data_IF_455716705597
#
_entry.id   IF_455716705597
#
_cell.length_a   1.000
_cell.length_b   1.000
_cell.length_c   1.000
_cell.angle_alpha   90.00
_cell.angle_beta   90.00
_cell.angle_gamma   90.00
#
_symmetry.space_group_name_H-M   'P 1'
#
loop_
_entity.id
_entity.type
_entity.pdbx_description
1 polymer ?
#
# COMPACT_ATOMS: atom_id res chain seq x y z
N UNK A 1 -27.55 -5.36 -12.47
CA UNK A 1 -25.92 -4.97 -13.35
C UNK A 1 -24.98 -6.60 -14.40
N UNK A 2 -25.64 -7.51 -13.12
CA UNK A 2 -24.52 -8.50 -13.79
C UNK A 2 -25.22 -8.91 -15.49
N UNK A 3 -25.94 -8.46 -16.02
CA UNK A 3 -26.92 -9.32 -17.48
C UNK A 3 -25.84 -7.99 -18.68
N UNK A 4 -25.70 -6.75 -18.18
CA UNK A 4 -24.68 -6.56 -19.30
C UNK A 4 -23.09 -6.68 -19.95
N UNK A 5 -22.26 -7.33 -18.85
CA UNK A 5 -20.97 -7.78 -19.29
C UNK A 5 -21.00 -8.48 -20.06
N UNK A 6 -21.97 -9.54 -20.10
CA UNK A 6 -22.46 -10.36 -21.33
C UNK A 6 -22.74 -10.34 -22.76
N UNK A 7 -23.18 -9.46 -22.83
CA UNK A 7 -23.74 -8.50 -24.39
C UNK A 7 -22.63 -8.63 -25.27
N UNK A 8 -21.63 -8.44 -24.80
CA UNK A 8 -20.55 -8.31 -25.91
C UNK A 8 -19.76 -9.77 -25.96
N UNK A 9 -19.74 -10.57 -25.33
CA UNK A 9 -19.12 -11.62 -25.48
C UNK A 9 -20.18 -12.30 -26.15
N UNK A 10 -21.67 -12.43 -25.76
CA UNK A 10 -22.60 -13.06 -26.66
C UNK A 10 -23.00 -12.95 -27.85
N UNK A 11 -22.95 -11.54 -28.09
CA UNK A 11 -22.71 -11.13 -29.85
C UNK A 11 -21.77 -11.57 -30.06
N UNK A 12 -20.35 -11.78 -29.82
CA UNK A 12 -19.45 -11.85 -31.08
C UNK A 12 -19.36 -13.26 -31.38
N UNK A 13 -19.83 -14.18 -30.27
CA UNK A 13 -19.97 -15.75 -30.52
C UNK A 13 -21.02 -15.51 -31.35
N UNK A 14 -22.14 -15.33 -31.74
CA UNK A 14 -23.51 -14.94 -32.96
C UNK A 14 -22.61 -14.89 -34.23
N UNK A 15 -21.64 -13.71 -34.16
CA UNK A 15 -21.23 -13.22 -35.14
C UNK A 15 -20.39 -14.21 -36.01
N UNK A 16 -19.09 -14.34 -35.14
CA UNK A 16 -18.67 -15.99 -35.73
C UNK A 16 -18.91 -16.83 -35.44
N UNK A 17 -20.11 -17.37 -34.84
CA UNK A 17 -21.27 -18.47 -35.38
C UNK A 17 -21.16 -18.38 -36.65
N UNK A 18 -22.08 -17.15 -37.57
CA UNK A 18 -22.15 -16.65 -38.78
C UNK A 18 -21.47 -16.55 -39.85
N UNK A 19 -20.25 -17.16 -39.25
CA UNK A 19 -18.79 -16.95 -40.27
C UNK A 19 -18.44 -16.04 -40.22
N UNK A 20 -17.96 -14.68 -39.60
CA UNK A 20 -17.21 -13.74 -39.44
C UNK A 20 -15.85 -14.30 -39.17
N UNK A 21 -14.98 -13.47 -39.35
CA UNK A 21 -13.02 -13.42 -39.03
C UNK A 21 -12.81 -13.56 -37.25
N UNK A 22 -12.85 -14.03 -36.47
CA UNK A 22 -12.67 -13.34 -35.11
C UNK A 22 -11.41 -12.74 -35.14
N UNK A 23 -10.53 -13.39 -35.56
CA UNK A 23 -9.17 -12.02 -35.76
C UNK A 23 -9.48 -10.64 -36.12
N UNK A 24 -10.44 -10.39 -37.52
CA UNK A 24 -10.67 -8.81 -37.62
C UNK A 24 -11.40 -8.28 -36.94
N UNK A 25 -12.28 -9.01 -36.12
CA UNK A 25 -13.37 -9.02 -35.22
C UNK A 25 -12.50 -7.94 -34.06
N UNK A 26 -11.65 -9.14 -33.67
CA UNK A 26 -11.20 -8.90 -32.53
C UNK A 26 -10.26 -7.74 -32.91
N UNK A 27 -9.77 -7.40 -33.69
CA UNK A 27 -9.34 -5.99 -33.95
C UNK A 27 -9.73 -4.50 -34.44
N UNK A 28 -11.36 -5.07 -35.06
CA UNK A 28 -11.85 -3.57 -34.88
C UNK A 28 -12.24 -3.59 -33.82
N UNK A 29 -12.94 -4.12 -32.79
CA UNK A 29 -13.22 -4.07 -31.42
C UNK A 29 -12.50 -3.35 -30.52
N UNK A 30 -10.98 -3.87 -30.79
CA UNK A 30 -10.23 -3.11 -30.25
C UNK A 30 -9.73 -1.45 -30.27
N UNK A 31 -9.96 -1.15 -31.70
CA UNK A 31 -9.83 -0.14 -32.50
C UNK A 31 -10.48 0.68 -32.15
N UNK A 32 -12.12 0.53 -32.36
CA UNK A 32 -13.45 0.83 -31.52
C UNK A 32 -13.26 1.40 -29.90
N UNK A 33 -12.56 0.35 -29.14
CA UNK A 33 -12.61 0.70 -27.90
C UNK A 33 -11.36 1.46 -27.40
N UNK A 34 -10.43 1.35 -28.43
CA UNK A 34 -9.48 2.72 -28.25
C UNK A 34 -10.16 3.84 -28.50
N UNK A 35 -10.30 4.10 -29.69
CA UNK A 35 -11.53 5.34 -30.26
C UNK A 35 -12.22 6.05 -28.72
N UNK A 36 -13.29 5.22 -28.49
CA UNK A 36 -13.99 5.76 -27.58
C UNK A 36 -13.78 5.93 -26.24
N UNK A 37 -12.16 5.31 -26.03
CA UNK A 37 -11.74 5.87 -24.73
C UNK A 37 -10.99 7.04 -24.82
N UNK A 38 -10.36 6.87 -26.10
CA UNK A 38 -9.93 8.50 -25.87
C UNK A 38 -11.15 9.72 -26.45
N UNK A 39 -12.17 9.44 -26.70
CA UNK A 39 -13.32 10.39 -26.47
C UNK A 39 -13.87 10.65 -25.27
N UNK A 40 -13.80 9.48 -24.70
CA UNK A 40 -14.06 9.90 -23.53
C UNK A 40 -12.97 10.43 -22.39
N UNK A 41 -12.08 10.52 -22.79
CA UNK A 41 -11.13 11.58 -22.34
C UNK A 41 -11.09 12.43 -22.84
N UNK A 42 -11.76 13.24 -24.05
CA UNK A 42 -11.52 14.41 -24.07
C UNK A 42 -12.75 14.97 -24.06
N UNK A 43 -14.23 14.24 -23.64
CA UNK A 43 -15.13 14.64 -22.80
C UNK A 43 -15.09 14.90 -21.29
N UNK A 44 -14.19 13.93 -20.69
CA UNK A 44 -13.93 13.98 -19.44
C UNK A 44 -13.87 15.94 -18.56
N UNK A 45 -14.73 15.74 -17.75
CA UNK A 45 -14.46 17.41 -17.20
C UNK A 45 -13.57 16.87 -15.77
N UNK A 46 -12.10 17.63 -15.35
CA UNK A 46 -11.59 18.12 -14.71
C UNK A 46 -12.32 18.61 -13.20
N UNK A 47 -11.97 17.59 -12.10
CA UNK A 47 -12.28 17.99 -11.05
C UNK A 47 -11.69 19.50 -10.19
N UNK A 48 -13.32 20.24 -10.13
CA UNK A 48 -12.70 21.58 -9.65
C UNK A 48 -13.20 21.36 -7.57
N UNK A 49 -12.65 22.53 -6.97
CA UNK A 49 -12.50 22.55 -5.93
C UNK A 49 -14.26 23.24 -5.57
N UNK A 50 -14.57 21.76 -4.74
CA UNK A 50 -16.40 21.91 -5.12
C UNK A 50 -17.09 21.18 -5.90
N UNK A 51 -16.52 20.50 -6.71
CA UNK A 51 -17.72 19.43 -7.12
C UNK A 51 -16.99 17.77 -6.15
N UNK A 52 -16.16 17.92 -5.56
CA UNK A 52 -15.88 16.30 -4.76
C UNK A 52 -17.21 16.50 -4.18
N UNK A 53 -17.60 17.37 -3.24
CA UNK A 53 -18.87 17.13 -2.46
C UNK A 53 -20.23 16.40 -3.22
N UNK A 54 -20.58 17.07 -4.39
CA UNK A 54 -21.23 16.74 -5.21
C UNK A 54 -21.16 15.32 -5.50
N UNK A 55 -20.36 14.92 -6.06
CA UNK A 55 -19.26 13.58 -6.51
C UNK A 55 -19.60 12.78 -5.42
N UNK A 56 -19.16 12.97 -4.10
CA UNK A 56 -19.16 12.27 -2.93
C UNK A 56 -20.93 11.67 -2.72
N UNK A 57 -21.32 12.69 -2.46
CA UNK A 57 -22.91 12.24 -2.36
C UNK A 57 -23.87 11.56 -3.27
N UNK A 58 -23.34 11.65 -4.50
CA UNK A 58 -24.20 10.84 -5.38
C UNK A 58 -23.49 9.15 -5.40
N UNK A 59 -22.16 9.07 -4.97
CA UNK A 59 -21.60 8.35 -4.97
C UNK A 59 -22.30 7.12 -3.49
N UNK A 60 -22.51 8.04 -2.60
CA UNK A 60 -22.95 7.60 -1.28
C UNK A 60 -24.58 7.41 -1.17
N UNK A 61 -25.26 7.43 -2.13
CA UNK A 61 -26.58 7.40 -2.43
C UNK A 61 -27.42 8.09 -1.70
N UNK A 62 -27.11 9.56 -2.07
CA UNK A 62 -27.30 10.92 -2.31
C UNK A 62 -27.44 11.42 -0.78
N UNK A 63 -26.67 10.80 0.41
CA UNK A 63 -26.30 11.49 1.54
C UNK A 63 -25.34 12.19 1.61
N UNK A 64 -25.93 13.43 1.93
CA UNK A 64 -25.06 14.61 1.61
C UNK A 64 -24.54 14.72 3.09
N UNK A 65 -24.65 14.45 4.24
CA UNK A 65 -23.91 14.53 5.31
C UNK A 65 -22.99 13.73 5.19
N UNK A 66 -22.90 12.25 4.44
CA UNK A 66 -21.86 11.36 4.56
C UNK A 66 -21.06 12.59 3.09
N UNK A 67 -21.66 12.62 1.96
CA UNK A 67 -21.19 13.49 1.01
C UNK A 67 -20.06 14.68 1.83
N UNK A 68 -20.46 15.57 2.62
CA UNK A 68 -20.03 16.32 3.34
C UNK A 68 -18.34 16.08 4.32
N UNK A 69 -18.23 14.32 4.66
CA UNK A 69 -17.28 14.35 4.98
C UNK A 69 -16.62 13.88 4.35
N UNK A 70 -16.84 13.22 3.67
CA UNK A 70 -15.92 12.74 2.20
C UNK A 70 -15.15 13.50 1.71
N UNK A 71 -15.67 14.47 1.11
CA UNK A 71 -14.79 15.71 0.62
C UNK A 71 -13.89 16.24 1.70
N UNK A 72 -14.50 16.62 2.94
CA UNK A 72 -13.52 17.26 3.84
C UNK A 72 -12.29 16.11 4.00
N UNK A 73 -12.55 14.89 4.14
CA UNK A 73 -11.60 14.06 4.21
C UNK A 73 -10.54 14.13 2.90
N UNK A 74 -10.97 14.29 1.80
CA UNK A 74 -10.30 14.29 0.47
C UNK A 74 -9.64 16.00 0.30
N UNK A 75 -10.11 16.67 0.48
CA UNK A 75 -9.68 18.10 0.71
C UNK A 75 -8.35 18.35 2.19
N UNK A 76 -8.31 18.00 3.09
CA UNK A 76 -7.55 17.43 4.13
C UNK A 76 -6.34 17.10 3.60
N UNK A 77 -6.94 15.74 3.11
CA UNK A 77 -5.04 15.00 2.49
C UNK A 77 -4.97 15.27 1.20
N UNK A 78 -5.52 16.31 0.68
CA UNK A 78 -4.84 16.48 -1.12
C UNK A 78 -4.63 15.51 -1.76
N UNK A 79 -4.20 16.10 -3.12
CA UNK A 79 -4.36 14.41 -4.25
C UNK A 79 -3.34 13.69 -4.11
N UNK A 80 -2.34 13.53 -3.24
CA UNK A 80 -1.77 12.40 -3.13
C UNK A 80 -1.87 11.72 -2.05
N UNK A 81 -2.82 12.03 -1.01
CA UNK A 81 -2.55 11.39 0.43
C UNK A 81 -3.72 10.30 0.28
N UNK A 82 -3.58 9.28 1.28
CA UNK A 82 -4.39 8.10 1.14
C UNK A 82 -5.54 7.71 2.19
N UNK A 83 -6.56 7.77 1.74
CA UNK A 83 -8.01 7.23 2.74
C UNK A 83 -8.04 6.46 3.29
N UNK A 84 -7.90 5.62 4.37
CA UNK A 84 -8.79 4.27 5.18
C UNK A 84 -9.75 4.35 5.74
N UNK A 85 -10.51 3.56 5.62
CA UNK A 85 -12.11 3.59 6.35
C UNK A 85 -11.79 2.59 7.41
N UNK A 86 -12.44 3.27 8.44
CA UNK A 86 -12.18 2.02 9.81
C UNK A 86 -13.86 2.14 10.17
N UNK A 87 -14.02 0.92 10.22
CA UNK A 87 -15.63 0.47 11.48
C UNK A 87 -15.11 1.35 12.64
N UNK A 88 -15.38 1.96 13.40
CA UNK A 88 -16.13 2.58 14.97
C UNK A 88 -16.70 1.77 15.48
N UNK A 89 -16.56 1.69 17.05
CA UNK A 89 -18.26 1.41 17.67
C UNK A 89 -18.78 2.53 18.13
N UNK A 90 -18.32 3.80 17.71
CA UNK A 90 -18.79 4.92 18.04
C UNK A 90 -20.30 5.02 17.05
N UNK A 91 -20.75 6.31 17.32
CA UNK A 91 -22.50 5.98 17.04
C UNK A 91 -21.96 7.08 15.63
N UNK A 92 -20.95 8.22 15.78
CA UNK A 92 -20.49 8.91 15.08
C UNK A 92 -19.43 8.84 14.30
N UNK A 93 -19.63 9.26 12.85
CA UNK A 93 -18.23 9.14 12.24
C UNK A 93 -17.33 10.43 12.29
N UNK A 94 -16.37 10.45 12.43
CA UNK A 94 -15.21 11.09 12.63
C UNK A 94 -13.65 11.06 11.14
N UNK A 95 -13.40 11.79 10.69
CA UNK A 95 -12.30 12.13 10.03
C UNK A 95 -10.68 12.44 10.66
N UNK A 96 -10.24 11.62 11.32
CA UNK A 96 -9.04 11.99 11.76
C UNK A 96 -7.85 11.51 10.59
N UNK A 97 -6.81 12.79 10.75
CA UNK A 97 -5.73 12.85 9.68
C UNK A 97 -4.48 12.13 10.85
N UNK A 98 -3.83 11.62 10.20
CA UNK A 98 -2.83 10.51 10.65
C UNK A 98 -1.78 10.58 9.42
N UNK A 99 -0.29 10.33 10.14
CA UNK A 99 0.88 10.42 9.85
C UNK A 99 0.90 8.81 8.92
N UNK A 100 1.77 8.51 8.08
CA UNK A 100 1.33 7.11 7.23
C UNK A 100 2.01 6.78 6.17
N UNK A 101 2.46 5.84 5.72
CA UNK A 101 3.08 5.46 4.36
C UNK A 101 2.18 4.41 3.74
N UNK A 102 2.23 4.46 2.16
CA UNK A 102 2.31 3.81 1.48
C UNK A 102 2.76 2.99 0.69
N UNK A 103 2.57 1.69 0.66
CA UNK A 103 3.59 0.75 -0.16
C UNK A 103 2.82 0.29 -1.45
N UNK A 104 3.36 0.22 -2.40
CA UNK A 104 2.29 -1.00 -3.91
C UNK A 104 3.03 -2.39 -3.30
N UNK A 105 3.00 -2.60 -2.60
CA UNK A 105 3.09 -4.12 -2.30
C UNK A 105 2.17 -4.60 -1.32
N UNK A 106 1.68 -5.88 -1.30
CA UNK A 106 0.41 -6.04 -0.56
C UNK A 106 1.08 -7.50 0.00
N UNK A 107 0.20 -8.59 0.73
CA UNK A 107 0.09 -9.90 1.45
C UNK A 107 1.09 -10.90 0.84
N UNK A 108 1.82 -11.13 0.92
CA UNK A 108 2.72 -12.33 0.16
C UNK A 108 1.94 -13.73 0.01
N UNK A 109 0.75 -13.36 1.68
CA UNK A 109 0.09 -14.74 1.32
C UNK A 109 -1.45 -14.93 1.76
N UNK A 110 -2.68 -14.84 0.76
CA UNK A 110 -4.39 -15.05 0.91
C UNK A 110 -4.13 -15.14 3.14
N UNK A 111 -3.79 -16.34 2.91
CA UNK A 111 -3.68 -16.59 5.05
C UNK A 111 -3.29 -15.72 5.55
N UNK A 112 -3.12 -14.55 5.61
CA UNK A 112 -2.73 -13.27 6.45
C UNK A 112 -4.11 -12.58 6.65
N UNK A 113 -4.68 -12.62 5.61
CA UNK A 113 -6.20 -11.89 5.15
C UNK A 113 -6.81 -12.14 7.13
N UNK A 114 -7.34 -11.05 7.59
CA UNK A 114 -8.32 -10.97 8.78
C UNK A 114 -9.55 -10.77 8.53
N UNK A 115 -9.93 -10.14 7.67
CA UNK A 115 -10.71 -9.95 6.78
C UNK A 115 -11.46 -10.48 5.44
N UNK A 116 -11.81 -12.04 5.75
CA UNK A 116 -12.26 -12.64 4.60
C UNK A 116 -13.49 -11.67 3.60
N UNK A 117 -14.11 -10.90 4.09
CA UNK A 117 -15.18 -9.26 3.17
C UNK A 117 -14.52 -8.77 2.34
N UNK A 118 -13.66 -7.85 3.41
CA UNK A 118 -12.66 -6.83 2.38
C UNK A 118 -11.44 -7.60 2.04
N UNK A 119 -10.83 -8.74 2.42
CA UNK A 119 -9.97 -9.02 1.74
C UNK A 119 -8.45 -8.33 2.25
N UNK A 120 -8.75 -8.32 3.51
CA UNK A 120 -7.78 -7.28 3.54
C UNK A 120 -6.62 -8.02 5.26
N UNK A 121 -5.30 -7.39 5.70
CA UNK A 121 -5.08 -8.15 6.30
C UNK A 121 -5.21 -6.81 7.45
N UNK A 122 -4.92 -7.06 8.50
CA UNK A 122 -5.15 -5.71 9.37
C UNK A 122 -4.92 -5.80 11.01
N UNK A 123 -3.51 -5.22 11.14
CA UNK A 123 -2.54 -5.15 12.49
C UNK A 123 -2.86 -4.07 13.27
N UNK A 124 -3.37 -4.30 14.92
CA UNK A 124 -3.40 -2.86 15.10
C UNK A 124 -2.08 -3.01 16.22
N UNK A 125 -1.38 -1.72 16.26
CA UNK A 125 -0.01 -1.63 17.24
C UNK A 125 1.07 -2.89 16.99
N UNK A 126 1.44 -2.97 15.74
CA UNK A 126 2.41 -4.04 15.54
C UNK A 126 3.75 -3.69 15.59
N UNK A 127 4.35 -4.60 15.60
CA UNK A 127 6.09 -4.30 15.53
C UNK A 127 6.25 -4.31 14.43
N UNK A 128 7.43 -3.42 13.61
CA UNK A 128 7.67 -3.54 12.00
C UNK A 128 8.90 -4.29 11.82
N UNK A 129 8.93 -5.01 11.43
CA UNK A 129 10.44 -5.76 10.89
C UNK A 129 11.03 -5.19 9.30
N UNK A 130 11.50 -4.53 9.30
CA UNK A 130 12.20 -4.01 7.92
C UNK A 130 14.39 -4.65 7.98
N UNK A 131 14.00 -5.37 6.48
CA UNK A 131 15.54 -6.10 6.32
C UNK A 131 15.20 -5.97 4.89
N UNK A 132 16.56 -5.95 4.10
CA UNK A 132 16.87 -7.01 2.82
C UNK A 132 17.49 -7.86 2.46
N UNK A 133 17.30 -9.08 3.77
CA UNK A 133 17.66 -10.07 3.94
C UNK A 133 16.29 -11.11 2.57
N UNK A 134 16.32 -12.14 2.58
CA UNK A 134 15.38 -13.00 2.20
C UNK A 134 15.00 -14.63 3.21
N UNK A 135 14.17 -14.09 3.48
CA UNK A 135 13.34 -14.84 4.73
C UNK A 135 12.64 -16.64 4.06
N UNK A 136 13.77 -17.53 3.84
CA UNK A 136 13.56 -18.32 3.75
C UNK A 136 13.46 -19.72 4.59
N UNK A 137 14.43 -19.93 5.65
CA UNK A 137 14.49 -20.41 6.38
C UNK A 137 13.59 -19.87 7.89
N UNK A 138 13.26 -20.95 8.82
CA UNK A 138 11.86 -20.21 9.85
C UNK A 138 13.42 -20.18 11.32
N UNK A 139 14.61 -20.86 10.95
CA UNK A 139 15.53 -20.38 11.86
C UNK A 139 16.45 -19.03 12.31
N UNK A 140 15.82 -18.51 11.32
CA UNK A 140 16.40 -16.99 11.25
C UNK A 140 15.19 -15.81 11.72
N UNK A 141 14.59 -16.44 12.23
CA UNK A 141 13.12 -15.49 12.89
C UNK A 141 12.96 -16.15 14.08
N UNK A 142 13.40 -17.22 14.83
CA UNK A 142 12.56 -18.25 15.66
C UNK A 142 13.33 -17.10 17.09
N UNK A 143 14.08 -16.71 17.17
CA UNK A 143 14.30 -16.03 18.26
C UNK A 143 13.50 -14.62 18.44
N UNK A 144 13.17 -14.23 17.53
CA UNK A 144 12.27 -12.85 17.47
C UNK A 144 10.95 -13.08 17.58
N UNK A 145 10.53 -13.96 16.82
CA UNK A 145 9.24 -15.05 16.89
C UNK A 145 8.92 -15.16 18.39
N UNK A 146 9.87 -15.83 19.12
CA UNK A 146 9.25 -16.34 20.29
C UNK A 146 9.51 -15.32 21.73
N UNK A 147 10.10 -13.88 21.31
CA UNK A 147 10.13 -12.90 22.15
C UNK A 147 8.81 -12.21 21.59
N UNK A 148 8.47 -12.23 20.79
CA UNK A 148 6.71 -11.45 20.56
C UNK A 148 6.01 -12.45 20.65
N UNK A 149 5.92 -13.42 20.80
CA UNK A 149 5.02 -14.86 21.46
C UNK A 149 4.58 -14.55 22.60
N UNK A 150 5.67 -13.80 23.66
CA UNK A 150 6.05 -14.38 25.20
C UNK A 150 4.83 -12.48 25.40
N UNK A 151 5.00 -11.20 24.28
CA UNK A 151 4.53 -10.40 24.50
C UNK A 151 3.28 -9.85 23.83
N UNK A 152 2.89 -10.93 23.30
CA UNK A 152 1.31 -11.28 22.24
C UNK A 152 1.54 -9.92 21.45
N UNK A 153 2.33 -9.03 20.91
CA UNK A 153 2.54 -8.32 20.07
C UNK A 153 2.60 -9.06 18.77
N UNK A 154 1.61 -8.07 17.99
CA UNK A 154 1.39 -8.53 16.09
C UNK A 154 2.59 -8.17 15.80
N UNK A 155 3.48 -8.62 14.53
CA UNK A 155 4.30 -8.38 13.45
C UNK A 155 4.05 -7.88 12.36
N UNK A 156 4.66 -6.63 11.80
CA UNK A 156 4.43 -6.53 10.34
C UNK A 156 6.00 -6.80 9.95
N UNK A 157 6.41 -7.48 8.53
CA UNK A 157 7.15 -7.54 8.32
C UNK A 157 8.13 -7.09 6.62
N UNK A 158 8.78 -6.64 6.58
CA UNK A 158 9.16 -6.36 5.43
C UNK A 158 10.77 -6.55 4.72
N UNK A 159 10.67 -7.60 3.97
CA UNK A 159 11.92 -8.69 3.46
C UNK A 159 11.74 -8.19 1.98
N UNK A 160 13.04 -8.73 1.42
CA UNK A 160 13.86 -8.62 0.24
C UNK A 160 12.56 -10.33 -0.97
N UNK A 161 12.65 -11.02 0.37
CA UNK A 161 11.15 -12.07 -0.16
C UNK A 161 11.07 -13.00 1.31
N UNK A 162 9.76 -13.80 1.30
CA UNK A 162 9.14 -14.38 2.35
C UNK A 162 9.27 -15.53 1.97
N UNK A 163 9.77 -16.84 1.76
CA UNK A 163 9.29 -18.22 1.24
C UNK A 163 9.45 -19.40 2.18
N UNK A 164 9.54 -20.56 1.35
CA UNK A 164 9.79 -21.63 1.78
C UNK A 164 9.45 -22.18 2.96
N UNK A 165 9.89 -22.83 4.23
CA UNK A 165 9.48 -23.19 5.24
C UNK A 165 9.58 -21.93 6.54
N UNK A 166 10.24 -20.41 6.04
CA UNK A 166 9.67 -19.49 6.85
C UNK A 166 8.24 -19.14 6.69
N UNK A 167 8.00 -19.05 4.99
CA UNK A 167 6.17 -18.95 5.05
C UNK A 167 5.42 -19.32 5.52
N UNK A 168 5.99 -20.61 5.27
CA UNK A 168 4.69 -21.63 6.24
C UNK A 168 4.10 -21.82 7.09
N UNK A 169 5.99 -21.49 8.48
CA UNK A 169 5.48 -21.19 9.62
C UNK A 169 4.74 -20.18 9.80
N UNK A 170 4.78 -18.78 9.66
CA UNK A 170 4.62 -17.73 10.01
C UNK A 170 2.95 -17.92 9.70
N UNK A 171 2.50 -18.56 8.33
CA UNK A 171 0.75 -18.55 7.82
C UNK A 171 0.07 -19.72 9.08
N UNK A 172 0.99 -20.91 9.30
CA UNK A 172 0.58 -21.80 10.16
C UNK A 172 0.37 -21.50 11.62
N UNK A 173 1.22 -20.68 11.94
CA UNK A 173 1.03 -19.63 13.48
C UNK A 173 0.03 -18.79 13.35
N UNK A 174 -0.15 -18.25 12.58
CA UNK A 174 -1.66 -16.93 12.21
C UNK A 174 -2.79 -18.21 12.06
N UNK A 175 -2.59 -19.17 11.23
CA UNK A 175 -3.69 -19.78 11.41
C UNK A 175 -4.60 -20.24 13.08
N UNK A 176 -3.32 -20.94 13.80
CA UNK A 176 -3.33 -21.19 15.13
C UNK A 176 -3.91 -19.71 15.95
N UNK A 177 -4.03 -18.77 15.36
CA UNK A 177 -4.02 -17.75 16.32
C UNK A 177 -3.10 -17.41 17.70
N UNK A 178 -2.08 -17.98 17.24
CA UNK A 178 -0.51 -18.39 18.21
C UNK A 178 0.31 -16.63 18.00
N UNK A 179 0.33 -16.18 16.43
CA UNK A 179 0.92 -15.36 16.67
C UNK A 179 0.45 -14.44 15.19
N UNK A 180 -0.13 -13.07 15.73
CA UNK A 180 -0.52 -12.19 14.30
C UNK A 180 0.55 -11.45 13.72
N UNK A 181 0.71 -12.32 12.42
CA UNK A 181 1.75 -11.70 11.24
C UNK A 181 1.16 -11.41 10.43
N UNK A 182 1.21 -10.69 9.44
CA UNK A 182 1.23 -9.67 8.11
C UNK A 182 2.84 -9.56 7.60
N UNK A 183 2.99 -10.26 6.32
CA UNK A 183 4.63 -10.43 5.57
C UNK A 183 4.27 -9.79 3.90
N UNK A 184 4.93 -8.92 3.72
CA UNK A 184 4.90 -8.12 2.12
C UNK A 184 6.54 -8.02 2.26
N UNK A 185 6.05 -8.20 0.48
CA UNK A 185 7.83 -8.04 0.04
C UNK A 185 8.23 -6.97 -0.10
N UNK A 186 9.68 -6.29 0.00
CA UNK A 186 10.33 -4.98 0.15
C UNK A 186 9.63 -3.92 -1.44
N UNK A 187 9.39 -3.27 -1.76
CA UNK A 187 9.07 -2.56 -2.68
C UNK A 187 10.83 -2.26 -3.87
N UNK A 188 10.30 -1.82 -4.89
CA UNK A 188 11.44 -1.54 -5.68
C UNK A 188 12.43 -2.74 -5.65
N UNK A 189 13.70 -2.30 -6.28
CA UNK A 189 15.02 -4.01 -6.39
C UNK A 189 16.54 -2.52 -6.13
N UNK A 190 17.25 -3.68 -5.82
CA UNK A 190 18.95 -3.19 -6.29
C UNK A 190 18.52 -1.65 -5.29
N UNK A 191 19.51 -0.76 -5.25
CA UNK A 191 19.85 0.36 -4.72
C UNK A 191 18.37 1.49 -3.97
N UNK A 192 17.78 0.87 -4.86
CA UNK A 192 16.51 2.12 -4.65
C UNK A 192 15.47 1.25 -3.40
N UNK A 193 15.30 -0.02 -3.65
CA UNK A 193 14.81 -0.67 -2.42
C UNK A 193 15.84 -0.44 -1.07
N UNK A 194 16.79 -0.93 -1.47
CA UNK A 194 17.48 -0.37 -0.04
C UNK A 194 17.05 1.24 0.73
N UNK A 195 16.87 2.30 -0.07
CA UNK A 195 17.05 3.21 0.11
C UNK A 195 15.41 3.50 0.48
N UNK A 196 14.51 2.61 -0.23
CA UNK A 196 12.84 2.88 0.52
C UNK A 196 12.96 2.20 1.62
N UNK A 197 13.75 1.02 2.04
CA UNK A 197 13.99 0.41 3.37
C UNK A 197 14.28 1.19 4.59
N UNK A 198 15.45 1.77 4.04
CA UNK A 198 15.54 2.68 5.02
C UNK A 198 14.90 4.12 5.27
N UNK A 199 14.30 4.58 4.30
CA UNK A 199 12.95 5.30 4.75
C UNK A 199 12.11 4.93 5.64
N UNK A 200 11.37 3.80 5.59
CA UNK A 200 10.80 2.86 6.24
C UNK A 200 10.68 2.89 7.52
N UNK A 201 12.40 1.96 7.99
CA UNK A 201 12.88 2.21 8.96
C UNK A 201 12.97 3.45 9.49
N UNK A 202 13.03 4.21 9.51
CA UNK A 202 12.88 6.05 9.81
C UNK A 202 12.14 6.06 10.15
N UNK A 203 10.81 5.99 9.03
CA UNK A 203 9.63 6.45 9.72
C UNK A 203 8.82 5.73 10.94
N UNK A 204 9.55 4.71 11.09
CA UNK A 204 8.55 3.51 11.73
C UNK A 204 9.56 3.24 13.32
N UNK A 205 10.52 3.85 13.22
CA UNK A 205 11.56 3.98 14.34
C UNK A 205 12.78 2.55 14.43
N UNK A 206 12.34 1.83 13.27
CA UNK A 206 12.86 0.39 13.34
C UNK A 206 14.52 0.52 12.77
N UNK A 207 14.93 -0.38 13.28
CA UNK A 207 16.48 -0.13 13.09
C UNK A 207 16.56 -1.45 11.65
N UNK A 208 16.90 -0.79 10.60
CA UNK A 208 17.34 -1.69 9.05
C UNK A 208 18.07 -2.58 9.02
N UNK A 209 17.94 -3.66 9.11
CA UNK A 209 18.39 -4.93 9.48
C UNK A 209 19.24 -4.83 7.98
N UNK A 210 20.26 -4.56 7.79
CA UNK A 210 20.85 -4.65 6.33
C UNK A 210 22.57 -5.38 6.47
N UNK A 211 22.14 -6.32 5.22
CA UNK A 211 22.81 -7.62 4.86
C UNK A 211 24.04 -7.35 4.61
N UNK A 212 24.82 -5.71 3.66
CA UNK A 212 25.60 -5.16 3.05
C UNK A 212 26.36 -4.60 4.79
N UNK A 213 25.95 -4.08 5.72
CA UNK A 213 26.77 -4.03 7.00
C UNK A 213 26.98 -5.41 8.06
N UNK A 214 27.04 -6.55 7.60
CA UNK A 214 26.99 -8.08 8.38
C UNK A 214 26.17 -8.14 9.42
N UNK A 215 24.69 -7.08 9.10
CA UNK A 215 23.77 -7.46 10.25
C UNK A 215 22.61 -9.02 9.95
N UNK A 216 22.51 -9.57 10.98
CA UNK A 216 21.44 -11.15 10.42
C UNK A 216 20.36 -11.12 11.09
N UNK A 217 19.62 -11.70 10.57
CA UNK A 217 18.00 -11.84 11.84
C UNK A 217 18.21 -12.75 12.57
N UNK A 218 19.02 -13.53 12.44
CA UNK A 218 19.23 -14.26 13.93
C UNK A 218 19.02 -13.69 15.16
N UNK A 219 19.96 -12.54 15.14
CA UNK A 219 20.75 -11.81 16.03
C UNK A 219 19.61 -10.43 16.53
N UNK A 220 18.88 -10.44 15.39
CA UNK A 220 17.89 -9.45 15.71
C UNK A 220 17.08 -9.28 17.04
N UNK A 221 17.04 -8.23 17.77
CA UNK A 221 16.25 -7.85 18.73
C UNK A 221 14.14 -7.23 19.14
N UNK A 222 13.88 -7.68 19.83
CA UNK A 222 12.31 -6.69 19.70
C UNK A 222 12.74 -5.00 19.69
N UNK A 223 13.80 -4.72 20.57
CA UNK A 223 14.24 -2.88 20.29
C UNK A 223 14.58 -2.44 19.09
N UNK A 224 14.93 -3.29 18.52
CA UNK A 224 15.11 -2.98 16.91
C UNK A 224 13.75 -3.14 15.98
N UNK A 225 13.18 -3.59 16.54
CA UNK A 225 11.65 -3.39 15.71
C UNK A 225 10.99 -2.03 15.61
N UNK A 226 10.94 -1.45 14.84
CA UNK A 226 10.13 0.20 14.88
C UNK A 226 8.43 -0.25 15.08
N UNK A 227 7.88 0.56 15.39
CA UNK A 227 6.38 0.74 15.69
C UNK A 227 5.64 1.50 14.81
N UNK A 228 4.12 1.10 14.59
CA UNK A 228 2.75 1.40 13.74
C UNK A 228 1.82 1.85 14.93
N UNK A 229 1.23 2.33 14.70
CA UNK A 229 -0.29 2.40 15.57
C UNK A 229 -1.14 1.41 14.49
N UNK A 230 -1.08 1.32 13.20
CA UNK A 230 -2.04 0.06 12.12
C UNK A 230 -1.44 -0.21 10.97
N UNK A 231 -1.52 -1.13 10.61
CA UNK A 231 -1.12 -1.70 9.67
C UNK A 231 -2.29 -2.19 9.15
N UNK A 232 -2.76 -2.01 7.52
CA UNK A 232 -3.79 -2.57 7.01
C UNK A 232 -3.09 -3.03 5.03
N UNK A 233 -3.17 -3.98 4.53
CA UNK A 233 -2.49 -4.58 3.73
C UNK A 233 -3.61 -5.49 3.05
N UNK A 234 -3.70 -4.74 1.66
CA UNK A 234 -4.67 -5.66 0.56
C UNK A 234 -3.46 -6.06 -0.42
N UNK A 235 -4.05 -6.71 -1.18
CA UNK A 235 -3.58 -7.73 -2.16
C UNK A 235 -2.61 -6.86 -3.05
N UNK A 236 -2.23 -5.97 -3.60
CA UNK A 236 -1.37 -4.86 -3.87
C UNK A 236 -1.09 -4.07 -3.50
N UNK A 237 -1.45 -3.36 -2.25
CA UNK A 237 -1.08 -2.15 -1.62
C UNK A 237 -1.03 -2.58 -0.25
N UNK A 238 0.15 -1.46 0.78
CA UNK A 238 -0.19 -1.96 2.37
C UNK A 238 -0.16 -0.53 2.83
N UNK A 239 -0.67 0.04 3.27
CA UNK A 239 -1.11 1.34 4.13
C UNK A 239 -0.35 1.57 6.04
N UNK A 240 0.57 1.86 6.20
CA UNK A 240 1.34 2.21 7.48
C UNK A 240 0.49 3.13 7.78
N UNK A 241 0.24 3.00 9.14
CA UNK A 241 -0.70 4.32 10.10
C UNK A 241 0.97 4.49 11.38
N UNK A 242 1.39 5.53 10.99
CA UNK A 242 2.77 5.84 12.28
C UNK A 242 1.78 6.74 13.37
N UNK A 243 2.43 6.35 14.52
CA UNK A 243 1.89 7.57 15.89
C UNK A 243 2.71 8.61 15.69
N UNK A 244 3.47 9.33 14.60
CA UNK A 244 4.09 10.63 14.36
C UNK A 244 5.34 10.97 15.05
N UNK A 245 6.14 9.94 16.07
CA UNK A 245 7.11 10.08 16.42
C UNK A 245 8.35 10.37 15.91
N UNK A 246 8.27 9.87 15.04
CA UNK A 246 9.74 10.74 13.96
C UNK A 246 9.26 11.04 12.95
N UNK A 247 8.33 11.99 13.21
CA UNK A 247 7.83 13.22 11.88
C UNK A 247 8.69 13.98 12.00
N UNK A 248 9.93 14.32 12.47
CA UNK A 248 10.74 15.54 12.50
C UNK A 248 12.14 15.14 11.54
N UNK A 249 12.38 13.47 12.12
CA UNK A 249 13.36 12.97 10.98
C UNK A 249 13.12 12.21 9.44
N UNK A 250 11.85 12.32 9.70
CA UNK A 250 11.06 12.36 8.53
C UNK A 250 11.03 13.82 7.46
N UNK A 251 10.77 14.49 8.31
CA UNK A 251 11.19 16.03 7.73
C UNK A 251 12.53 16.35 7.33
N UNK A 252 13.46 16.46 7.98
CA UNK A 252 14.64 16.26 7.85
C UNK A 252 15.25 15.56 6.58
N UNK A 253 14.91 14.23 6.34
CA UNK A 253 15.00 13.30 5.34
C UNK A 253 14.16 13.74 3.80
N UNK A 254 12.95 14.56 3.90
CA UNK A 254 11.96 15.22 2.95
C UNK A 254 13.26 16.01 2.28
N UNK A 255 13.92 17.24 3.30
CA UNK A 255 14.57 18.09 3.24
C UNK A 255 16.05 18.12 1.87
N UNK A 256 16.70 16.83 2.70
CA UNK A 256 17.99 15.99 2.09
C UNK A 256 17.50 15.75 0.68
N UNK A 257 16.35 15.06 0.75
CA UNK A 257 16.09 14.54 -0.47
C UNK A 257 15.98 15.83 -1.75
N UNK A 258 15.45 17.18 -1.36
CA UNK A 258 14.49 18.53 -1.62
C UNK A 258 15.95 18.80 -2.27
N UNK A 259 16.99 18.75 -0.98
CA UNK A 259 18.71 18.97 -1.61
C UNK A 259 19.28 18.52 -2.68
N UNK A 260 18.92 16.67 -2.68
CA UNK A 260 19.74 16.08 -4.11
C UNK A 260 18.82 16.45 -5.19
N UNK A 261 17.64 16.86 -5.12
CA UNK A 261 17.10 17.39 -6.33
C UNK A 261 17.31 18.67 -7.08
N UNK A 262 17.90 19.40 -6.35
CA UNK A 262 18.15 20.90 -6.31
C UNK A 262 20.06 20.87 -7.55
N UNK A 263 20.54 19.91 -6.67
CA UNK A 263 22.27 19.85 -7.23
C UNK A 263 22.11 18.48 -8.35
N UNK A 264 20.96 17.97 -8.83
CA UNK A 264 21.40 16.82 -9.78
C UNK A 264 20.56 17.30 -10.99
N UNK A 265 21.39 17.99 -11.89
CA UNK A 265 21.38 18.19 -13.70
C UNK A 265 20.88 17.08 -14.32
N UNK A 266 20.70 16.11 -13.79
CA UNK A 266 20.53 14.89 -15.05
C UNK A 266 18.59 14.34 -14.42
N UNK A 267 18.04 14.63 -15.66
CA UNK A 267 16.42 14.30 -15.77
C UNK A 267 16.16 13.13 -15.39
N UNK A 268 17.07 11.99 -15.75
CA UNK A 268 16.96 10.06 -15.03
C UNK A 268 16.90 10.45 -13.67
N UNK A 269 17.91 11.21 -13.04
CA UNK A 269 17.70 10.81 -11.18
C UNK A 269 17.09 12.23 -10.74
N UNK A 270 16.38 12.93 -11.59
CA UNK A 270 15.15 13.70 -11.11
C UNK A 270 14.18 13.08 -11.01
N UNK A 271 13.84 12.04 -11.91
CA UNK A 271 12.54 11.59 -11.92
C UNK A 271 12.81 10.30 -10.78
N UNK A 272 13.90 9.66 -10.83
CA UNK A 272 14.44 8.71 -9.52
C UNK A 272 14.21 9.46 -7.89
N UNK A 273 14.30 10.98 -7.71
CA UNK A 273 14.47 11.18 -6.40
C UNK A 273 12.69 11.77 -6.09
N UNK A 274 12.17 12.46 -7.56
CA UNK A 274 10.38 12.35 -7.37
C UNK A 274 9.59 11.20 -7.14
N UNK A 275 10.22 10.17 -8.07
CA UNK A 275 9.44 8.83 -7.52
C UNK A 275 10.06 7.82 -5.99
N UNK A 276 11.02 8.57 -5.49
CA UNK A 276 11.54 8.18 -3.93
C UNK A 276 10.32 8.95 -3.04
N UNK A 277 10.48 10.26 -3.14
CA UNK A 277 9.17 10.78 -2.38
C UNK A 277 8.22 10.94 -2.90
N UNK A 278 7.34 10.14 -4.12
CA UNK A 278 6.37 9.38 -4.13
C UNK A 278 5.53 8.19 -3.82
N UNK A 279 6.66 7.15 -3.79
CA UNK A 279 6.90 5.39 -3.26
C UNK A 279 6.90 5.70 -1.92
N UNK A 280 7.68 6.28 -0.76
CA UNK A 280 7.19 6.54 0.29
C UNK A 280 6.37 7.09 0.79
N UNK A 281 5.52 8.21 0.85
CA UNK A 281 4.16 8.90 0.70
C UNK A 281 4.54 9.86 1.53
N UNK A 282 5.85 10.22 1.78
CA UNK A 282 5.89 11.50 2.00
C UNK A 282 4.86 12.92 1.60
N UNK A 283 3.83 12.56 1.76
CA UNK A 283 2.80 13.73 1.05
C UNK A 283 3.43 15.00 1.35
N UNK A 284 3.66 15.83 -0.12
CA UNK A 284 3.92 17.37 0.60
C UNK A 284 2.89 17.92 1.20
N UNK A 285 3.43 17.94 2.18
CA UNK A 285 2.75 18.70 3.36
C UNK A 285 2.43 20.81 2.40
N UNK A 286 1.51 20.12 1.81
CA UNK A 286 1.13 21.53 1.43
C UNK A 286 1.38 22.89 2.74
N UNK A 287 2.21 23.69 2.73
CA UNK A 287 2.56 24.57 3.16
C UNK A 287 1.03 25.45 3.28
N UNK A 288 0.34 26.23 4.42
CA UNK A 288 -0.59 26.90 4.20
C UNK A 288 -1.14 27.55 3.20
#
# INVERSE_FOLDING_TARGET
MRSRYLEIPVEGMQLVSSGYNPVLMQKGMKAAANFIASEVDQLAKPVQSGDLKDIATVSVGGDEGMGQKISQAFETVGDTGNVVIEESQVLEDEVEVSEGLTLDRGYISPYFVTDAQRLVAELKKPRVLVTDQKLSDAYDILTLLEDLLKTKQPIFIIADDVTGEALQTLVLNKQRGILDVVAIKAPAFGARKTAILQDLALATGAEFINSELGMTLADATVDQLGTCEKVVVEKEKAVLVTDGSHAEAVKERIKQLDQQLEETDSSYDQEKIQADQSCGSFGRMGAP
#
